data_IF_508895489465
#
_entry.id   IF_508895489465
#
_cell.length_a   1.000
_cell.length_b   1.000
_cell.length_c   1.000
_cell.angle_alpha   90.00
_cell.angle_beta   90.00
_cell.angle_gamma   90.00
#
_symmetry.space_group_name_H-M   'P 1'
#
loop_
_entity.id
_entity.type
_entity.pdbx_description
1 polymer ?
#
# COMPACT_ATOMS: atom_id res chain seq x y z
N UNK A 1 -4.52 35.73 -19.94
CA UNK A 1 -4.85 35.14 -18.14
C UNK A 1 -6.04 34.43 -18.08
N UNK A 2 -5.67 33.28 -18.72
CA UNK A 2 -6.65 32.34 -18.00
C UNK A 2 -6.38 31.00 -17.71
N UNK A 3 -5.56 30.86 -16.31
CA UNK A 3 -5.11 29.84 -15.78
C UNK A 3 -5.22 29.19 -14.84
N UNK A 4 -7.04 29.28 -14.61
CA UNK A 4 -7.72 28.69 -13.71
C UNK A 4 -8.23 27.14 -14.63
N UNK A 5 -8.11 26.42 -14.65
CA UNK A 5 -8.52 24.62 -15.55
C UNK A 5 -9.27 24.45 -14.85
N UNK A 6 -10.09 23.63 -15.11
CA UNK A 6 -11.56 22.53 -14.48
C UNK A 6 -10.57 21.33 -13.60
N UNK A 7 -9.24 21.37 -14.04
CA UNK A 7 -8.57 20.67 -12.84
C UNK A 7 -8.47 21.55 -11.57
N UNK A 8 -7.53 22.53 -11.78
CA UNK A 8 -8.05 23.17 -10.47
C UNK A 8 -9.03 23.61 -9.50
N UNK A 9 -10.25 23.39 -10.10
CA UNK A 9 -11.88 23.45 -9.57
C UNK A 9 -11.92 22.16 -9.11
N UNK A 10 -10.75 21.04 -9.65
CA UNK A 10 -11.86 19.53 -9.27
C UNK A 10 -10.66 19.56 -7.66
N UNK A 11 -9.20 20.17 -8.19
CA UNK A 11 -8.76 19.69 -6.85
C UNK A 11 -8.97 20.18 -5.68
N UNK A 12 -9.50 21.81 -5.87
CA UNK A 12 -9.79 22.75 -4.78
C UNK A 12 -11.30 22.09 -3.89
N UNK A 13 -12.03 21.39 -4.78
CA UNK A 13 -13.30 20.86 -4.26
C UNK A 13 -12.34 19.29 -3.42
N UNK A 14 -12.00 18.31 -3.83
CA UNK A 14 -11.08 16.86 -3.53
C UNK A 14 -10.90 17.97 -2.13
N UNK A 15 -9.89 18.73 -2.12
CA UNK A 15 -9.31 19.28 -1.00
C UNK A 15 -9.81 19.55 0.31
N UNK A 16 -11.49 20.49 -0.31
CA UNK A 16 -12.60 21.39 0.71
C UNK A 16 -13.34 19.92 0.88
N UNK A 17 -13.76 18.84 0.49
CA UNK A 17 -14.56 17.76 0.87
C UNK A 17 -13.95 16.74 1.73
N UNK A 18 -12.28 16.55 1.46
CA UNK A 18 -12.12 16.39 2.33
C UNK A 18 -11.73 16.46 3.61
N UNK A 19 -11.59 17.55 3.66
CA UNK A 19 -11.42 19.06 5.16
C UNK A 19 -12.78 18.71 5.89
N UNK A 20 -13.98 19.10 5.10
CA UNK A 20 -14.84 19.25 5.56
C UNK A 20 -15.65 17.65 6.24
N UNK A 21 -15.09 16.67 5.59
CA UNK A 21 -15.13 15.06 5.98
C UNK A 21 -14.69 14.57 6.94
N UNK A 22 -13.65 15.13 7.21
CA UNK A 22 -12.56 14.96 8.09
C UNK A 22 -12.77 16.08 9.52
N UNK A 23 -13.06 17.16 9.21
CA UNK A 23 -13.63 17.76 10.41
C UNK A 23 -15.03 17.56 11.10
N UNK A 24 -15.87 16.59 10.11
CA UNK A 24 -17.05 15.76 10.89
C UNK A 24 -16.62 14.65 11.50
N UNK A 25 -15.68 14.39 11.26
CA UNK A 25 -15.01 13.07 11.65
C UNK A 25 -14.25 12.50 12.70
N UNK A 26 -13.62 13.89 13.31
CA UNK A 26 -12.46 14.38 14.06
C UNK A 26 -10.86 13.65 13.71
N UNK A 27 -10.00 13.96 14.22
CA UNK A 27 -8.48 13.60 13.79
C UNK A 27 -8.54 11.77 14.50
N UNK A 28 -8.62 11.86 15.87
CA UNK A 28 -8.74 10.79 16.42
C UNK A 28 -9.59 9.62 15.65
N UNK A 29 -10.75 9.52 15.22
CA UNK A 29 -11.11 8.43 14.46
C UNK A 29 -10.28 8.56 13.25
N UNK A 30 -10.03 9.38 12.34
CA UNK A 30 -9.05 9.17 11.12
C UNK A 30 -7.80 8.42 11.36
N UNK A 31 -6.96 8.75 12.47
CA UNK A 31 -5.69 8.20 12.82
C UNK A 31 -5.75 6.86 13.52
N UNK A 32 -7.00 6.31 14.28
CA UNK A 32 -6.91 5.26 14.54
C UNK A 32 -7.63 4.21 13.32
N UNK A 33 -8.02 4.84 12.13
CA UNK A 33 -8.48 4.10 11.24
C UNK A 33 -6.88 3.88 10.41
N UNK A 34 -5.98 4.94 9.84
CA UNK A 34 -4.37 4.70 9.53
C UNK A 34 -4.11 3.64 10.74
N UNK A 35 -4.24 3.50 11.62
CA UNK A 35 -3.46 2.52 13.09
C UNK A 35 -3.74 1.34 12.60
N UNK A 36 -5.57 1.24 12.76
CA UNK A 36 -6.02 0.27 12.25
C UNK A 36 -5.50 -0.97 10.95
N UNK A 37 -5.50 -0.21 10.15
CA UNK A 37 -4.75 -0.79 8.42
C UNK A 37 -3.45 -1.35 9.07
N UNK A 38 -2.58 -0.50 9.44
CA UNK A 38 -1.26 -0.90 9.67
C UNK A 38 -1.26 -2.00 10.34
N UNK A 39 -1.77 -2.09 12.40
CA UNK A 39 -2.28 -2.97 12.72
C UNK A 39 -2.57 -4.41 12.11
N UNK A 40 -3.97 -3.93 11.17
CA UNK A 40 -4.33 -5.59 11.07
C UNK A 40 -3.34 -6.01 9.60
N UNK A 41 -2.66 -5.28 9.07
CA UNK A 41 -1.20 -5.77 8.27
C UNK A 41 -0.26 -6.51 9.06
N UNK A 42 -0.03 -5.81 10.14
CA UNK A 42 1.03 -6.28 11.13
C UNK A 42 0.59 -8.25 11.73
N UNK A 43 -0.83 -8.14 11.93
CA UNK A 43 -1.73 -9.00 13.04
C UNK A 43 -1.43 -10.54 11.22
N UNK A 44 -2.29 -9.44 10.13
CA UNK A 44 -2.14 -10.63 9.03
C UNK A 44 -0.86 -11.16 8.81
N UNK A 45 0.42 -10.69 9.04
CA UNK A 45 1.61 -10.80 8.53
C UNK A 45 1.46 -11.73 9.51
N UNK A 46 1.42 -11.76 10.87
CA UNK A 46 2.20 -12.65 11.80
C UNK A 46 1.49 -13.76 11.67
N UNK A 47 0.05 -13.82 11.33
CA UNK A 47 -0.75 -15.04 10.98
C UNK A 47 -1.01 -15.12 9.61
N UNK A 48 -0.69 -15.34 8.70
CA UNK A 48 -0.40 -15.41 7.43
C UNK A 48 -0.15 -17.22 7.32
N UNK A 49 0.56 -17.66 8.10
CA UNK A 49 1.17 -18.99 7.60
C UNK A 49 0.14 -20.28 8.86
N UNK A 50 -0.48 -19.91 9.74
CA UNK A 50 -1.40 -20.07 10.30
C UNK A 50 -3.02 -20.37 9.77
N UNK A 51 -3.27 -19.31 9.22
CA UNK A 51 -4.06 -19.40 8.20
C UNK A 51 -4.14 -19.69 6.96
N UNK A 52 -3.11 -20.58 6.11
CA UNK A 52 -3.07 -20.68 4.71
C UNK A 52 -3.41 -22.01 4.82
N UNK A 53 -3.58 -22.96 5.75
CA UNK A 53 -4.53 -24.56 5.54
C UNK A 53 -5.91 -24.00 5.80
N UNK A 54 -6.17 -23.28 7.08
CA UNK A 54 -8.29 -22.95 6.85
C UNK A 54 -8.45 -22.08 5.76
N UNK A 55 -7.90 -21.35 4.80
CA UNK A 55 -8.33 -21.13 3.44
C UNK A 55 -7.84 -21.73 2.42
N UNK A 56 -6.97 -22.56 2.59
CA UNK A 56 -7.53 -24.13 1.38
C UNK A 56 -8.01 -24.98 1.76
N UNK A 57 -8.73 -24.97 2.91
CA UNK A 57 -10.38 -25.97 3.21
C UNK A 57 -11.56 -24.85 2.74
N UNK A 58 -11.74 -23.98 2.56
CA UNK A 58 -12.67 -23.41 1.90
C UNK A 58 -13.01 -23.89 0.88
N UNK A 59 -14.36 -24.19 0.65
CA UNK A 59 -15.39 -24.51 -0.51
C UNK A 59 -15.32 -23.29 -2.00
N UNK A 60 -14.47 -23.66 -2.56
CA UNK A 60 -14.71 -22.55 -4.01
C UNK A 60 -13.41 -21.91 -4.20
N UNK A 61 -12.98 -21.46 -3.18
CA UNK A 61 -11.23 -20.81 -2.96
C UNK A 61 -10.46 -21.93 -3.75
N UNK A 62 -10.43 -23.45 -3.12
CA UNK A 62 -9.76 -23.86 -3.43
C UNK A 62 -9.76 -24.41 -5.23
N UNK A 63 -10.23 -23.79 -6.15
CA UNK A 63 -9.91 -23.98 -7.33
C UNK A 63 -9.33 -22.77 -7.94
N UNK A 64 -9.53 -21.43 -7.28
CA UNK A 64 -8.67 -20.29 -7.52
C UNK A 64 -7.19 -20.49 -6.91
N UNK A 65 -6.95 -20.57 -5.53
CA UNK A 65 -5.83 -20.99 -4.98
C UNK A 65 -4.92 -22.52 -5.29
N UNK A 66 -5.53 -22.95 -5.76
CA UNK A 66 -4.96 -24.56 -6.25
C UNK A 66 -3.77 -25.28 -4.93
N UNK A 67 -2.58 -25.86 -5.01
CA UNK A 67 -1.98 -26.30 -3.74
C UNK A 67 -0.33 -25.21 -4.22
N UNK A 68 -0.62 -24.41 -4.65
CA UNK A 68 0.18 -23.21 -4.72
C UNK A 68 0.54 -22.40 -3.24
N UNK A 69 1.77 -22.91 -2.49
CA UNK A 69 2.35 -22.29 -1.50
C UNK A 69 2.48 -20.96 -1.12
N UNK A 70 2.25 -19.99 -2.35
CA UNK A 70 2.13 -18.67 -2.60
C UNK A 70 0.89 -18.05 -2.84
N UNK A 71 -0.06 -18.93 -3.36
CA UNK A 71 -1.07 -18.33 -3.85
C UNK A 71 -2.01 -18.78 -2.19
N UNK A 72 -1.67 -19.37 -1.58
CA UNK A 72 -1.94 -19.91 -0.23
C UNK A 72 -1.60 -19.53 1.09
N UNK A 73 -0.61 -18.75 0.74
CA UNK A 73 -0.12 -17.99 1.56
C UNK A 73 -0.34 -16.16 1.40
N UNK A 74 -0.61 -15.85 0.26
CA UNK A 74 -1.68 -14.38 0.11
C UNK A 74 -3.35 -14.45 0.39
N UNK A 75 -3.25 -16.08 0.32
CA UNK A 75 -4.95 -16.09 0.54
C UNK A 75 -5.45 -15.94 2.29
N UNK A 76 -3.86 -16.70 3.06
CA UNK A 76 -4.25 -16.33 4.42
C UNK A 76 -3.77 -15.17 5.17
N UNK A 77 -2.69 -14.70 4.70
CA UNK A 77 -2.69 -13.16 4.60
C UNK A 77 -4.30 -12.02 4.18
N UNK A 78 -4.52 -12.48 3.43
CA UNK A 78 -5.76 -11.56 3.34
C UNK A 78 -6.93 -11.90 3.96
N UNK A 79 -6.93 -13.19 4.49
CA UNK A 79 -8.35 -13.50 5.44
C UNK A 79 -8.05 -12.80 6.47
N UNK A 80 -6.88 -13.10 7.01
CA UNK A 80 -6.39 -12.53 8.65
C UNK A 80 -6.21 -10.96 8.42
N UNK A 81 -6.04 -10.43 7.60
CA UNK A 81 -6.15 -9.10 7.44
C UNK A 81 -7.28 -8.38 7.18
N UNK A 82 -8.46 -8.88 6.54
CA UNK A 82 -9.84 -8.41 6.51
C UNK A 82 -10.35 -8.63 7.55
N UNK A 83 -10.73 -9.85 8.86
CA UNK A 83 -11.09 -10.04 9.72
C UNK A 83 -10.19 -9.17 10.63
N UNK A 84 -9.13 -8.42 11.02
CA UNK A 84 -8.80 -7.80 11.87
C UNK A 84 -9.22 -6.24 11.32
N UNK A 85 -9.31 -6.31 10.08
CA UNK A 85 -9.84 -4.90 9.72
C UNK A 85 -11.16 -4.65 10.13
N UNK A 86 -12.31 -5.93 9.79
CA UNK A 86 -13.40 -5.83 10.60
C UNK A 86 -13.06 -5.46 12.28
N UNK A 87 -12.75 -5.86 13.36
CA UNK A 87 -12.53 -5.48 14.46
C UNK A 87 -11.70 -4.45 14.49
N UNK A 88 -10.80 -4.13 14.28
CA UNK A 88 -10.45 -2.56 14.37
C UNK A 88 -11.27 -1.36 13.83
N UNK A 89 -11.81 -1.76 12.80
CA UNK A 89 -13.32 -0.84 11.97
C UNK A 89 -13.92 -0.66 13.55
N UNK A 90 -14.34 -1.90 14.40
CA UNK A 90 -15.53 -1.49 15.19
C UNK A 90 -15.21 -1.29 16.22
N UNK A 91 -13.73 -1.24 16.82
CA UNK A 91 -13.06 -0.62 17.98
C UNK A 91 -12.97 0.92 17.67
N UNK A 92 -12.33 1.31 16.33
CA UNK A 92 -12.65 2.66 15.65
C UNK A 92 -13.66 3.77 16.54
N UNK A 93 -14.77 3.40 16.13
CA UNK A 93 -15.60 4.32 16.51
C UNK A 93 -15.87 4.51 18.01
N UNK A 94 -15.51 3.52 18.74
CA UNK A 94 -15.84 3.46 20.23
C UNK A 94 -14.76 4.40 21.23
N UNK A 95 -13.58 4.18 20.61
CA UNK A 95 -12.33 5.44 20.98
C UNK A 95 -12.69 6.90 21.01
N UNK A 96 -13.27 6.85 19.30
CA UNK A 96 -13.19 8.17 18.36
C UNK A 96 -14.60 8.64 19.35
N UNK A 97 -15.46 8.37 19.72
CA UNK A 97 -16.87 9.13 20.61
C UNK A 97 -16.51 9.22 21.76
N UNK A 98 -15.79 8.32 22.59
CA UNK A 98 -15.23 9.00 23.77
C UNK A 98 -14.55 10.48 24.01
N UNK A 99 -13.45 10.69 22.81
CA UNK A 99 -13.00 12.22 22.88
C UNK A 99 -13.84 12.95 21.78
N UNK A 100 -14.85 12.52 21.11
CA UNK A 100 -15.78 13.89 21.05
C UNK A 100 -16.46 13.83 21.59
N UNK A 101 -17.08 13.35 22.50
CA UNK A 101 -17.97 13.40 23.95
C UNK A 101 -17.39 14.36 24.77
N UNK A 102 -15.96 14.56 25.06
CA UNK A 102 -15.16 15.15 26.23
C UNK A 102 -14.47 16.54 25.64
N UNK A 103 -14.41 17.47 26.48
CA UNK A 103 -13.94 19.20 26.38
C UNK A 103 -12.94 19.26 25.48
N UNK A 104 -12.12 18.14 25.11
CA UNK A 104 -11.24 18.23 23.32
C UNK A 104 -12.03 17.62 22.28
N UNK A 105 -13.52 18.03 22.45
CA UNK A 105 -13.79 17.47 20.99
C UNK A 105 -13.61 18.57 20.00
N UNK A 106 -14.17 19.65 19.67
CA UNK A 106 -13.55 20.98 19.34
C UNK A 106 -12.15 21.26 18.78
N UNK A 107 -11.13 20.72 19.52
CA UNK A 107 -9.51 20.60 19.07
C UNK A 107 -9.78 19.16 18.59
N UNK A 108 -10.25 18.26 18.65
CA UNK A 108 -9.96 17.27 17.75
C UNK A 108 -10.73 17.57 16.08
N UNK A 109 -11.62 18.24 16.03
CA UNK A 109 -12.23 18.23 14.67
C UNK A 109 -11.36 19.14 14.18
N UNK A 110 -10.59 20.17 14.54
CA UNK A 110 -10.05 21.28 14.29
C UNK A 110 -8.80 20.64 13.52
N UNK A 111 -8.08 19.60 14.74
CA UNK A 111 -7.51 18.79 14.08
C UNK A 111 -7.33 17.75 13.16
N UNK A 112 -8.95 17.52 12.73
CA UNK A 112 -9.50 16.64 11.85
C UNK A 112 -9.64 17.39 10.61
N UNK A 113 -9.94 18.46 10.51
CA UNK A 113 -9.89 19.57 9.29
C UNK A 113 -8.48 19.38 9.08
N UNK A 114 -7.44 20.23 9.71
CA UNK A 114 -5.77 20.20 9.08
C UNK A 114 -5.57 18.80 7.72
N UNK A 115 -5.75 17.38 9.29
CA UNK A 115 -5.40 15.87 8.70
C UNK A 115 -6.26 16.28 7.44
N UNK A 116 -6.96 16.64 7.22
CA UNK A 116 -8.12 16.16 5.54
C UNK A 116 -7.18 16.94 4.87
N UNK A 117 -7.37 18.25 5.19
CA UNK A 117 -6.56 19.07 4.08
C UNK A 117 -5.07 18.42 3.37
N UNK A 118 -4.66 17.80 4.42
CA UNK A 118 -2.96 16.96 4.00
C UNK A 118 -3.60 15.98 3.24
N UNK A 119 -4.53 15.66 4.09
CA UNK A 119 -5.27 14.13 3.27
C UNK A 119 -5.77 14.11 1.41
N UNK A 120 -5.87 15.64 1.70
CA UNK A 120 -6.57 16.06 0.34
C UNK A 120 -5.45 16.29 -0.54
N UNK A 121 -4.56 16.98 -0.22
CA UNK A 121 -3.43 17.25 -0.97
C UNK A 121 -2.68 16.39 -1.41
N UNK A 122 -2.43 14.93 -0.72
CA UNK A 122 -2.36 13.98 -0.63
C UNK A 122 -2.63 13.18 -1.94
N UNK A 123 -3.87 13.08 -2.01
CA UNK A 123 -4.71 11.99 -2.91
C UNK A 123 -4.37 13.04 -4.18
N UNK A 124 -4.47 14.22 -4.59
CA UNK A 124 -4.19 15.21 -5.78
C UNK A 124 -2.68 14.66 -5.96
N UNK A 125 -1.91 14.98 -5.30
CA UNK A 125 -0.47 14.47 -5.72
C UNK A 125 -0.47 12.96 -6.46
N UNK A 126 -0.97 11.87 -5.49
CA UNK A 126 -1.17 11.18 -6.60
C UNK A 126 -1.62 10.27 -7.73
N UNK A 127 -2.73 11.41 -7.61
CA UNK A 127 -4.06 11.59 -9.16
C UNK A 127 -3.00 11.86 -10.03
N UNK A 128 -1.86 13.06 -9.75
CA UNK A 128 -1.35 13.79 -10.63
C UNK A 128 0.08 12.34 -10.79
N UNK A 129 0.47 11.98 -10.27
CA UNK A 129 1.60 10.81 -10.52
C UNK A 129 0.93 9.49 -11.14
N UNK A 130 -0.15 9.27 -11.00
CA UNK A 130 -0.86 7.89 -11.75
C UNK A 130 -1.18 9.17 -13.07
N UNK A 131 -1.63 10.05 -13.21
CA UNK A 131 -1.82 10.18 -14.66
C UNK A 131 -0.82 10.54 -15.37
N UNK A 132 0.56 10.90 -15.18
CA UNK A 132 1.48 11.20 -15.44
C UNK A 132 2.23 9.53 -15.83
N UNK A 133 1.91 9.05 -15.11
CA UNK A 133 2.59 7.33 -15.38
C UNK A 133 1.49 6.48 -16.48
N UNK A 134 0.57 6.89 -16.48
CA UNK A 134 -0.64 5.93 -17.27
C UNK A 134 -0.29 7.21 -18.76
N UNK A 135 -0.51 8.35 -18.66
CA UNK A 135 -0.45 9.27 -19.78
C UNK A 135 0.48 9.46 -20.57
N UNK A 136 1.63 8.72 -20.37
CA UNK A 136 3.01 9.24 -20.97
C UNK A 136 3.23 9.45 -22.51
N UNK A 137 1.86 8.85 -23.19
CA UNK A 137 2.13 9.18 -24.76
C UNK A 137 0.97 10.42 -25.23
N UNK A 138 0.32 10.25 -24.30
CA UNK A 138 -0.95 11.44 -25.18
C UNK A 138 -1.57 12.11 -23.49
N UNK A 139 -0.35 13.57 -23.70
CA UNK A 139 -0.59 14.29 -22.37
C UNK A 139 -1.71 15.00 -22.80
N UNK A 140 -2.77 15.87 -22.13
CA UNK A 140 -3.81 16.56 -22.51
C UNK A 140 -3.26 17.84 -21.83
N UNK A 141 -3.25 18.81 -22.80
CA UNK A 141 -2.69 20.12 -22.36
C UNK A 141 -3.45 20.45 -21.31
N UNK A 142 -4.16 20.66 -20.84
CA UNK A 142 -5.40 21.20 -19.55
C UNK A 142 -4.74 20.87 -18.17
N UNK A 143 -3.86 19.56 -18.20
CA UNK A 143 -3.79 18.94 -16.99
C UNK A 143 -1.95 19.52 -16.89
N UNK A 144 -1.46 19.71 -17.86
CA UNK A 144 0.00 20.23 -18.33
C UNK A 144 0.15 21.69 -17.87
N UNK A 145 -0.92 22.40 -17.75
CA UNK A 145 -1.03 23.43 -17.80
C UNK A 145 -1.25 24.57 -16.47
N UNK A 146 -2.04 23.22 -15.18
CA UNK A 146 -2.26 23.08 -13.79
C UNK A 146 -0.96 24.07 -13.44
N UNK A 147 -1.89 25.26 -12.23
CA UNK A 147 -0.75 25.36 -11.43
C UNK A 147 -0.45 24.64 -10.09
N UNK A 148 -1.41 23.43 -10.10
CA UNK A 148 -0.80 21.95 -9.13
C UNK A 148 0.36 21.69 -9.79
N UNK A 149 0.16 21.47 -10.93
CA UNK A 149 1.48 20.33 -11.76
C UNK A 149 2.56 21.29 -12.03
N UNK A 150 2.73 22.86 -11.79
CA UNK A 150 3.98 23.25 -11.78
C UNK A 150 4.55 23.36 -10.33
N UNK A 151 3.61 23.32 -9.15
CA UNK A 151 3.98 23.11 -7.73
C UNK A 151 4.74 21.77 -7.50
N UNK A 152 4.23 20.38 -7.80
CA UNK A 152 4.49 19.27 -8.08
C UNK A 152 5.94 19.21 -8.45
N UNK A 153 6.52 19.53 -10.22
CA UNK A 153 7.56 19.58 -10.62
C UNK A 153 8.31 20.15 -9.87
N UNK A 154 8.14 20.83 -9.57
CA UNK A 154 9.79 22.12 -8.32
C UNK A 154 9.64 20.54 -7.22
N UNK A 155 8.67 20.14 -6.51
CA UNK A 155 9.12 19.42 -5.16
C UNK A 155 10.00 18.33 -6.20
N UNK A 156 9.38 17.61 -7.17
CA UNK A 156 10.33 16.46 -7.84
C UNK A 156 11.16 17.14 -8.39
N UNK A 157 11.89 17.49 -8.78
CA UNK A 157 13.22 18.15 -9.23
C UNK A 157 14.46 18.51 -8.12
N UNK A 158 14.09 18.84 -7.00
CA UNK A 158 14.35 19.11 -5.99
C UNK A 158 15.11 17.25 -4.91
N UNK A 159 14.27 16.36 -5.56
CA UNK A 159 14.15 15.34 -4.98
C UNK A 159 15.16 14.28 -5.76
N UNK A 160 15.18 14.38 -6.83
CA UNK A 160 15.96 13.90 -8.29
C UNK A 160 17.54 14.41 -7.68
N UNK A 161 18.04 15.14 -7.64
CA UNK A 161 18.68 16.11 -7.62
C UNK A 161 19.96 15.33 -6.34
N UNK A 162 19.52 14.99 -5.49
CA UNK A 162 19.65 14.11 -3.62
C UNK A 162 19.26 12.73 -3.74
N UNK A 163 19.24 12.13 -5.21
CA UNK A 163 19.23 10.51 -4.92
C UNK A 163 20.54 10.34 -4.90
N UNK A 164 21.22 9.48 -4.37
CA UNK A 164 22.62 8.50 -4.43
C UNK A 164 22.01 7.55 -5.55
N UNK A 165 22.90 7.17 -6.39
CA UNK A 165 22.84 6.20 -7.51
C UNK A 165 22.76 4.92 -6.92
N UNK A 166 22.38 4.69 -6.49
CA UNK A 166 23.00 3.07 -5.18
C UNK A 166 21.78 3.09 -3.91
N UNK A 167 20.83 2.06 -4.37
CA UNK A 167 19.96 1.26 -3.50
C UNK A 167 20.60 0.77 -2.20
N UNK A 168 20.34 0.87 -1.26
CA UNK A 168 21.29 0.32 -0.14
C UNK A 168 20.98 -0.97 0.28
N UNK A 169 22.36 -1.72 0.09
CA UNK A 169 22.24 -3.00 0.05
C UNK A 169 21.57 -4.14 1.38
N UNK A 170 20.96 -3.60 2.37
CA UNK A 170 20.27 -3.49 3.68
C UNK A 170 18.93 -3.69 2.58
N UNK A 171 18.38 -3.40 1.86
CA UNK A 171 17.21 -3.70 1.45
C UNK A 171 16.81 -4.71 0.78
N UNK A 172 17.61 -4.34 -0.65
CA UNK A 172 17.97 -5.83 -1.31
C UNK A 172 17.98 -7.28 -0.53
N UNK A 173 19.01 -7.49 0.70
CA UNK A 173 19.02 -8.86 1.35
C UNK A 173 17.54 -8.87 2.31
N UNK A 174 16.84 -7.89 2.56
CA UNK A 174 15.33 -8.34 2.82
C UNK A 174 14.53 -8.65 2.02
N UNK A 175 14.43 -8.27 1.04
CA UNK A 175 13.47 -8.37 -0.43
C UNK A 175 13.59 -9.77 -0.53
N UNK A 176 14.71 -10.46 -0.67
CA UNK A 176 15.56 -11.64 -1.22
C UNK A 176 15.40 -12.71 0.09
N UNK A 177 15.50 -12.39 1.32
CA UNK A 177 14.99 -13.39 2.33
C UNK A 177 13.09 -13.34 2.41
N UNK A 178 12.19 -12.53 1.98
CA UNK A 178 11.24 -12.13 1.58
C UNK A 178 10.95 -13.38 0.85
N UNK A 179 11.58 -13.01 -0.59
CA UNK A 179 10.95 -13.96 -1.97
C UNK A 179 11.72 -15.71 -1.79
N UNK A 180 12.39 -15.97 -0.58
CA UNK A 180 12.54 -17.23 -0.92
C UNK A 180 11.85 -17.99 0.52
N UNK A 181 11.28 -17.73 1.04
CA UNK A 181 9.88 -18.21 1.65
C UNK A 181 9.34 -19.24 1.09
N UNK A 182 8.97 -19.04 0.09
CA UNK A 182 8.52 -20.44 -0.81
C UNK A 182 9.35 -20.86 -2.04
N UNK A 183 10.20 -21.96 -1.92
CA UNK A 183 11.08 -22.73 -2.93
C UNK A 183 9.99 -22.67 -4.03
N UNK A 184 10.70 -22.71 -5.23
CA UNK A 184 9.88 -22.41 -6.53
C UNK A 184 9.50 -23.81 -7.19
N UNK A 185 8.52 -24.42 -7.56
CA UNK A 185 8.40 -25.85 -7.64
C UNK A 185 9.06 -26.36 -8.90
N UNK A 186 9.87 -26.83 -8.46
CA UNK A 186 11.13 -27.38 -9.77
C UNK A 186 12.57 -26.98 -9.00
N UNK A 187 12.90 -27.25 -7.71
CA UNK A 187 13.95 -27.74 -7.38
C UNK A 187 14.87 -28.78 -7.73
N UNK A 188 15.16 -28.80 -8.99
CA UNK A 188 16.03 -29.67 -9.54
C UNK A 188 17.52 -29.48 -8.50
N UNK A 189 17.58 -30.48 -8.17
CA UNK A 189 19.04 -30.30 -6.60
C UNK A 189 20.10 -30.21 -7.92
N UNK A 190 21.01 -29.44 -8.02
CA UNK A 190 22.13 -29.44 -8.41
C UNK A 190 23.02 -30.57 -7.70
N UNK A 191 22.68 -31.64 -8.35
CA UNK A 191 23.63 -32.48 -8.18
C UNK A 191 25.64 -32.50 -8.77
N UNK A 192 26.51 -32.35 -7.88
CA UNK A 192 27.31 -31.86 -8.11
C UNK A 192 28.25 -33.22 -9.28
N UNK A 193 28.19 -32.21 -10.42
CA UNK A 193 28.68 -33.21 -12.02
C UNK A 193 29.68 -34.07 -11.04
N UNK A 194 29.64 -35.23 -11.39
CA UNK A 194 30.23 -36.56 -11.26
C UNK A 194 31.51 -36.73 -12.31
N UNK A 195 32.32 -36.28 -11.94
CA UNK A 195 33.72 -36.04 -13.22
C UNK A 195 34.08 -37.85 -13.24
N UNK A 196 34.02 -38.21 -14.53
CA UNK A 196 34.86 -39.51 -14.79
C UNK A 196 35.31 -40.44 -14.05
N UNK A 197 34.10 -41.89 -14.63
CA UNK A 197 34.94 -43.33 -14.18
C UNK A 197 34.52 -43.91 -15.95
N UNK A 198 35.55 -43.88 -16.82
CA UNK A 198 36.03 -44.63 -18.01
C UNK A 198 35.61 -46.23 -17.51
N UNK A 199 34.65 -46.56 -18.23
CA UNK A 199 33.92 -48.46 -18.60
C UNK A 199 34.99 -49.36 -18.94
N UNK A 200 36.04 -49.95 -18.60
CA UNK A 200 36.59 -51.35 -19.09
C UNK A 200 35.55 -52.15 -20.29
N UNK A 201 36.21 -51.75 -21.12
CA UNK A 201 35.97 -52.90 -21.99
C UNK A 201 37.20 -54.12 -22.70
N UNK A 202 36.73 -54.99 -22.17
CA UNK A 202 37.67 -56.75 -22.24
C UNK A 202 37.30 -57.02 -23.31
N UNK A 203 38.14 -57.20 -24.45
CA UNK A 203 37.99 -58.79 -24.74
C UNK A 203 39.51 -58.68 -25.79
#
# INVERSE_FOLDING_TARGET
>A
MDGFTIVDAIVAVVIILSAILAYSRGFVREGLAIVGWIAAAVVAYMFANEARPLVQQIPGLDKFIGQSCELGMIGGFAVVFAIALVVFSILTPLFASAVQRSALGGLDQGLGFLFGVLRGVILVAVAFVVYDRVMNNDRVAVVDDSRSAKVFSRMSGQLDESMPADAPGWIVGRYEQLVSACPAPGGATDAPARTDELPPAGN
#
